data_IF_697901511242
#
_entry.id   IF_697901511242
#
_cell.length_a   1.000
_cell.length_b   1.000
_cell.length_c   1.000
_cell.angle_alpha   90.00
_cell.angle_beta   90.00
_cell.angle_gamma   90.00
#
_symmetry.space_group_name_H-M   'P 1'
#
loop_
_entity.id
_entity.type
_entity.pdbx_description
1 polymer ?
#
# COMPACT_ATOMS: atom_id res chain seq x y z
N UNK A 1 20.07 4.49 -41.32
CA UNK A 1 19.01 3.67 -40.43
C UNK A 1 18.26 4.57 -39.08
N UNK A 2 17.45 4.71 -39.80
CA UNK A 2 16.76 6.17 -38.44
C UNK A 2 16.40 5.33 -37.62
N UNK A 3 16.40 5.50 -36.30
CA UNK A 3 15.92 4.61 -34.70
C UNK A 3 14.87 5.15 -34.71
N UNK A 4 13.37 4.55 -35.25
CA UNK A 4 12.34 5.12 -34.27
C UNK A 4 12.50 5.71 -32.76
N UNK A 5 12.12 6.35 -32.22
CA UNK A 5 12.23 6.04 -31.01
C UNK A 5 11.00 5.55 -30.07
N UNK A 6 11.60 4.88 -28.97
CA UNK A 6 10.18 4.05 -28.48
C UNK A 6 9.09 4.80 -27.62
N UNK A 7 8.03 4.72 -28.25
CA UNK A 7 6.80 5.50 -27.79
C UNK A 7 7.04 4.89 -26.08
N UNK A 8 7.14 4.14 -26.00
CA UNK A 8 6.97 3.45 -24.31
C UNK A 8 7.93 4.43 -23.26
N UNK A 9 8.90 5.06 -23.62
CA UNK A 9 10.07 5.52 -23.26
C UNK A 9 9.31 6.98 -22.63
N UNK A 10 9.01 7.59 -23.80
CA UNK A 10 8.22 9.11 -23.75
C UNK A 10 7.05 9.38 -22.65
N UNK A 11 6.05 7.87 -23.17
CA UNK A 11 4.82 8.00 -22.17
C UNK A 11 5.34 7.79 -20.54
N UNK A 12 6.26 6.88 -20.03
CA UNK A 12 6.60 6.87 -19.10
C UNK A 12 7.07 7.90 -18.18
N UNK A 13 7.93 8.75 -19.01
CA UNK A 13 8.47 10.23 -18.69
C UNK A 13 7.73 10.82 -18.23
N UNK A 14 6.33 11.33 -19.23
CA UNK A 14 5.23 12.05 -18.50
C UNK A 14 4.58 11.56 -17.49
N UNK A 15 3.97 10.49 -17.26
CA UNK A 15 3.50 9.83 -16.20
C UNK A 15 4.22 10.16 -15.01
N UNK A 16 5.59 10.00 -14.48
CA UNK A 16 6.48 10.05 -13.93
C UNK A 16 6.55 11.64 -13.24
N UNK A 17 6.71 12.63 -14.57
CA UNK A 17 6.24 14.25 -14.06
C UNK A 17 5.19 14.46 -14.08
N UNK A 18 3.81 13.99 -14.00
CA UNK A 18 2.71 14.19 -13.61
C UNK A 18 2.81 13.96 -12.05
N UNK A 19 2.90 12.23 -11.94
CA UNK A 19 2.95 11.83 -10.61
C UNK A 19 4.08 13.07 -9.28
N UNK A 20 4.57 13.25 -9.74
CA UNK A 20 6.20 14.27 -8.88
C UNK A 20 5.34 16.03 -8.99
N UNK A 21 4.31 16.36 -9.92
CA UNK A 21 3.71 17.59 -9.55
C UNK A 21 2.80 17.23 -8.65
N UNK A 22 1.86 16.00 -8.70
CA UNK A 22 1.25 16.14 -7.69
C UNK A 22 1.55 15.95 -6.49
N UNK A 23 2.62 15.06 -6.29
CA UNK A 23 3.25 15.32 -5.12
C UNK A 23 4.04 16.24 -4.43
N UNK A 24 4.13 17.17 -5.18
CA UNK A 24 4.53 18.58 -4.69
C UNK A 24 3.12 19.17 -4.38
N UNK A 25 2.36 18.96 -4.97
CA UNK A 25 1.24 19.96 -4.45
C UNK A 25 0.72 19.25 -3.07
N UNK A 26 1.01 18.00 -2.56
CA UNK A 26 0.50 17.69 -1.57
C UNK A 26 1.58 18.66 -0.09
N UNK A 27 2.67 18.71 -0.39
CA UNK A 27 3.85 18.52 0.28
C UNK A 27 3.29 19.58 1.45
N UNK A 28 2.72 20.93 1.33
CA UNK A 28 2.04 22.06 2.00
C UNK A 28 0.88 21.38 2.54
N UNK A 29 -0.22 20.80 2.27
CA UNK A 29 -1.81 20.47 2.89
C UNK A 29 -1.15 19.26 3.96
N UNK A 30 -0.16 18.51 3.84
CA UNK A 30 0.13 17.50 4.66
C UNK A 30 1.42 18.09 5.83
N UNK A 31 2.24 18.83 5.30
CA UNK A 31 2.68 19.54 6.67
C UNK A 31 1.74 20.57 7.70
N UNK A 32 0.83 20.91 6.72
CA UNK A 32 -0.28 21.81 7.44
C UNK A 32 -1.15 21.24 8.52
N UNK A 33 -1.40 19.70 7.63
CA UNK A 33 -2.40 19.04 8.61
C UNK A 33 -1.27 18.01 9.79
N UNK A 34 -0.16 17.93 9.77
CA UNK A 34 0.43 17.17 10.62
C UNK A 34 0.70 18.64 11.76
N UNK A 35 0.78 19.88 11.67
CA UNK A 35 1.04 21.07 12.30
C UNK A 35 -0.58 20.94 13.10
N UNK A 36 -1.90 20.62 12.12
CA UNK A 36 -2.69 21.16 13.39
C UNK A 36 -2.49 20.15 14.09
N UNK A 37 -2.84 18.12 13.48
CA UNK A 37 -2.50 17.57 15.04
C UNK A 37 -2.40 17.57 15.47
N UNK A 38 -0.88 18.39 15.90
CA UNK A 38 0.69 18.36 16.99
C UNK A 38 -0.42 19.70 17.85
N UNK A 39 -1.17 20.11 17.31
CA UNK A 39 -2.10 21.50 17.71
C UNK A 39 -3.19 21.02 18.73
N UNK A 40 -3.91 20.06 17.90
CA UNK A 40 -5.17 19.31 18.88
C UNK A 40 -4.55 18.41 19.94
N UNK A 41 -3.52 17.99 20.19
CA UNK A 41 -3.00 17.01 21.17
C UNK A 41 -2.48 15.77 20.47
N UNK A 42 -2.41 15.11 19.05
CA UNK A 42 -2.52 14.41 18.60
C UNK A 42 -0.73 14.22 18.38
N UNK A 43 -0.18 12.71 18.58
CA UNK A 43 1.35 12.81 18.15
C UNK A 43 1.58 11.53 16.77
N UNK A 44 1.13 11.82 16.27
CA UNK A 44 1.22 11.02 14.79
C UNK A 44 2.79 10.42 14.89
N UNK A 45 3.24 9.19 13.98
CA UNK A 45 4.47 8.70 13.49
C UNK A 45 4.34 9.75 12.12
N UNK A 46 5.54 9.56 11.75
CA UNK A 46 5.83 10.63 10.48
C UNK A 46 4.82 9.88 9.66
N UNK A 47 4.51 10.30 8.48
CA UNK A 47 4.00 9.74 7.54
C UNK A 47 4.32 9.84 6.38
N UNK A 48 4.68 8.87 5.49
CA UNK A 48 5.27 8.96 4.01
C UNK A 48 3.45 8.66 3.18
N UNK A 49 3.52 9.61 2.03
CA UNK A 49 2.19 9.75 1.56
C UNK A 49 2.87 9.42 -0.02
N UNK A 50 2.11 8.12 -0.90
CA UNK A 50 2.62 7.64 -1.87
C UNK A 50 1.07 7.95 -2.87
N UNK A 51 0.91 8.65 -4.43
CA UNK A 51 0.03 8.45 -5.13
C UNK A 51 0.19 7.02 -6.02
N UNK A 52 -0.46 6.45 -5.90
CA UNK A 52 -0.85 5.29 -6.60
C UNK A 52 -1.83 5.52 -7.57
N UNK A 53 -2.05 4.73 -8.43
CA UNK A 53 -3.18 4.60 -9.90
C UNK A 53 -4.06 3.83 -9.36
N UNK A 54 -5.20 3.53 -10.04
CA UNK A 54 -6.47 2.67 -9.89
C UNK A 54 -5.92 1.18 -9.93
N UNK A 55 -5.18 0.78 -10.80
CA UNK A 55 -4.80 -0.76 -10.43
C UNK A 55 -3.66 -1.15 -9.18
N UNK A 56 -2.88 -0.31 -8.73
CA UNK A 56 -1.89 -0.20 -7.91
C UNK A 56 -2.82 -0.24 -6.45
N UNK A 57 -3.31 0.98 -6.80
CA UNK A 57 -4.81 0.86 -4.97
C UNK A 57 -5.43 -0.67 -4.89
N UNK A 58 -5.84 -1.28 -5.52
CA UNK A 58 -6.81 -2.61 -6.02
C UNK A 58 -5.57 -3.61 -5.56
N UNK A 59 -4.09 -3.80 -6.05
CA UNK A 59 -3.38 -4.44 -5.58
C UNK A 59 -3.44 -4.17 -4.42
N UNK A 60 -2.86 -3.06 -3.45
CA UNK A 60 -2.40 -2.54 -2.38
C UNK A 60 -4.08 -3.53 -1.39
N UNK A 61 -5.15 -3.13 -1.66
CA UNK A 61 -6.23 -3.53 -1.26
C UNK A 61 -6.16 -5.03 -0.97
N UNK A 62 -5.86 -5.85 -2.23
CA UNK A 62 -5.74 -7.17 -2.26
C UNK A 62 -4.82 -8.06 -1.58
N UNK A 63 -3.84 -7.55 -1.56
CA UNK A 63 -2.93 -7.52 -0.48
C UNK A 63 -2.58 -7.01 0.84
N UNK A 64 -4.07 -6.53 1.42
CA UNK A 64 -4.18 -6.34 2.91
C UNK A 64 -3.21 -5.11 3.15
N UNK A 65 -3.19 -3.84 1.99
CA UNK A 65 -2.83 -2.93 2.04
C UNK A 65 -0.95 -2.72 2.56
N UNK A 66 -0.29 -3.68 2.04
CA UNK A 66 1.09 -3.77 1.75
C UNK A 66 1.70 -4.03 -0.22
N UNK A 67 2.75 -3.60 -0.36
CA UNK A 67 3.21 -4.10 -1.28
C UNK A 67 3.70 -5.25 -1.90
N UNK A 68 3.89 -6.06 -1.17
CA UNK A 68 4.55 -7.71 -1.46
C UNK A 68 4.08 -8.45 -0.23
N UNK A 69 3.63 -9.30 -1.02
CA UNK A 69 2.86 -10.73 -0.49
C UNK A 69 3.22 -12.01 -0.72
N UNK A 70 3.77 -12.79 -0.67
CA UNK A 70 4.06 -15.01 -1.42
C UNK A 70 3.21 -14.94 -2.04
N UNK A 71 4.14 -15.37 -3.19
CA UNK A 71 3.26 -16.15 -4.38
C UNK A 71 2.39 -17.08 -3.95
N UNK A 72 0.98 -16.80 -4.74
CA UNK A 72 -0.23 -17.75 -3.92
C UNK A 72 -1.21 -17.23 -4.76
N UNK A 73 -1.86 -18.00 -5.69
CA UNK A 73 -3.48 -17.79 -6.15
C UNK A 73 -4.46 -17.11 -5.64
N UNK A 74 -4.39 -16.71 -4.13
CA UNK A 74 -5.68 -16.10 -3.36
C UNK A 74 -5.45 -14.67 -4.12
N UNK A 75 -4.60 -13.94 -3.99
CA UNK A 75 -3.49 -12.86 -3.99
C UNK A 75 -4.40 -12.42 -5.50
N UNK A 76 -4.70 -12.94 -6.62
CA UNK A 76 -5.19 -12.74 -7.70
C UNK A 76 -6.72 -12.80 -7.89
N UNK A 77 -7.09 -13.64 -6.76
CA UNK A 77 -8.52 -13.96 -6.69
C UNK A 77 -9.21 -12.71 -6.17
N UNK A 78 -8.36 -12.30 -5.30
CA UNK A 78 -8.61 -11.21 -3.85
C UNK A 78 -8.67 -9.45 -5.06
N UNK A 79 -7.55 -9.33 -5.96
CA UNK A 79 -7.28 -8.41 -6.48
C UNK A 79 -8.79 -8.63 -7.78
N UNK A 80 -9.35 -9.77 -8.16
CA UNK A 80 -10.11 -9.96 -9.57
C UNK A 80 -11.61 -9.67 -9.00
N UNK A 81 -11.74 -10.42 -7.62
CA UNK A 81 -12.76 -9.20 -6.40
C UNK A 81 -13.01 -8.26 -6.41
N UNK A 82 -11.82 -7.23 -6.20
CA UNK A 82 -11.79 -6.12 -5.90
C UNK A 82 -11.94 -5.41 -6.56
N UNK A 83 -11.68 -6.02 -8.14
CA UNK A 83 -11.83 -5.01 -9.36
C UNK A 83 -13.24 -4.86 -10.11
N UNK A 84 -14.09 -6.20 -9.46
CA UNK A 84 -15.53 -6.18 -9.86
C UNK A 84 -16.14 -5.42 -9.27
N UNK A 85 -15.91 -5.75 -7.77
CA UNK A 85 -16.62 -4.89 -6.78
C UNK A 85 -16.98 -3.50 -7.36
N UNK A 86 -15.06 -2.54 -6.95
CA UNK A 86 -15.26 -1.48 -8.06
C UNK A 86 -16.29 -0.81 -8.60
N UNK A 87 -15.94 -2.14 -9.63
CA UNK A 87 -17.14 -1.81 -11.65
C UNK A 87 -17.96 -1.55 -10.92
N UNK A 88 -18.70 -2.88 -10.26
CA UNK A 88 -19.80 -3.01 -10.38
C UNK A 88 -21.03 -2.48 -9.01
N UNK A 89 -19.96 -1.87 -8.15
CA UNK A 89 -20.83 -1.55 -7.22
C UNK A 89 -20.76 0.21 -6.65
N UNK A 90 -19.47 0.34 -6.98
CA UNK A 90 -18.88 1.93 -7.56
C UNK A 90 -17.87 2.55 -5.87
N UNK A 91 -17.58 1.53 -5.28
CA UNK A 91 -16.93 1.93 -3.95
C UNK A 91 -15.54 2.39 -4.95
N UNK A 92 -14.79 3.64 -4.65
CA UNK A 92 -13.50 4.37 -4.33
C UNK A 92 -13.29 3.97 -3.50
N UNK A 93 -11.94 3.67 -3.18
CA UNK A 93 -10.91 3.77 -2.04
C UNK A 93 -10.38 4.93 -2.28
N UNK A 94 -10.49 5.91 -1.33
CA UNK A 94 -9.40 6.96 -1.56
C UNK A 94 -8.31 6.75 -0.97
N UNK A 95 -7.73 6.23 0.15
CA UNK A 95 -6.51 5.94 0.64
C UNK A 95 -6.55 4.38 1.42
N UNK A 96 -5.27 3.92 1.29
CA UNK A 96 -4.65 3.20 2.31
C UNK A 96 -3.50 3.62 2.92
N UNK A 97 -3.52 3.10 4.26
CA UNK A 97 -2.86 3.50 5.31
C UNK A 97 -1.96 2.53 6.23
N UNK A 98 -0.49 2.15 6.17
CA UNK A 98 -0.17 1.10 6.60
C UNK A 98 0.28 1.45 7.91
N UNK A 99 0.23 0.48 9.35
CA UNK A 99 0.65 0.71 10.50
C UNK A 99 1.98 0.51 10.64
N UNK A 100 3.03 1.18 10.74
CA UNK A 100 4.33 1.30 10.27
C UNK A 100 5.17 2.63 11.08
N UNK A 101 6.23 2.59 11.14
CA UNK A 101 6.95 3.83 11.62
C UNK A 101 8.20 3.67 10.65
N UNK A 102 8.06 4.64 9.83
CA UNK A 102 6.95 5.74 9.39
C UNK A 102 5.99 4.87 8.71
N UNK A 103 4.65 5.61 9.12
CA UNK A 103 3.43 5.13 8.46
C UNK A 103 3.27 5.03 6.70
N UNK A 104 2.93 4.45 6.18
CA UNK A 104 3.24 4.47 4.59
C UNK A 104 1.33 4.82 4.28
N UNK A 105 1.11 5.92 3.68
CA UNK A 105 0.04 6.36 3.24
C UNK A 105 -0.41 6.02 1.58
N UNK A 106 -1.23 5.52 1.28
CA UNK A 106 -1.36 5.73 -0.56
C UNK A 106 -2.85 6.19 -0.79
N UNK A 107 -2.55 7.11 -1.51
CA UNK A 107 -3.41 7.92 -1.75
C UNK A 107 -3.67 7.80 -3.55
N UNK A 108 -5.12 7.50 -3.66
CA UNK A 108 -5.18 7.64 -5.41
C UNK A 108 -5.53 8.83 -6.03
N UNK A 109 -4.54 8.75 -7.15
CA UNK A 109 -4.67 9.75 -8.21
C UNK A 109 -5.71 10.42 -8.42
N UNK A 110 -6.48 9.86 -8.88
CA UNK A 110 -8.25 10.22 -9.21
C UNK A 110 -8.68 11.02 -7.93
N UNK A 111 -8.01 11.30 -6.90
CA UNK A 111 -8.81 11.56 -6.02
C UNK A 111 -8.65 13.65 -6.24
N UNK A 112 -9.06 14.63 -5.83
CA UNK A 112 -9.54 15.71 -6.27
C UNK A 112 -8.43 16.58 -4.94
N UNK A 113 -7.95 17.58 -5.24
CA UNK A 113 -7.27 18.22 -4.22
C UNK A 113 -7.94 18.32 -2.56
N UNK A 114 -9.14 18.38 -3.05
CA UNK A 114 -10.43 18.58 -1.64
C UNK A 114 -10.07 17.07 -0.83
N UNK A 115 -10.06 16.27 -1.71
CA UNK A 115 -10.54 14.90 -1.33
C UNK A 115 -9.38 14.65 -0.80
N UNK A 116 -8.13 14.88 -1.24
CA UNK A 116 -6.61 14.79 -1.36
C UNK A 116 -6.11 15.06 0.29
N UNK A 117 -6.51 16.69 0.87
CA UNK A 117 -6.98 17.21 2.04
C UNK A 117 -6.94 16.40 3.19
N UNK A 118 -8.70 16.20 2.82
CA UNK A 118 -9.11 15.60 3.83
C UNK A 118 -8.75 14.11 4.17
N UNK A 119 -8.03 13.26 3.15
CA UNK A 119 -8.12 12.32 2.90
C UNK A 119 -6.64 12.19 4.25
N UNK A 120 -5.83 13.22 3.56
CA UNK A 120 -4.66 13.74 4.53
C UNK A 120 -4.15 13.99 6.29
N UNK A 121 -5.39 14.49 6.26
CA UNK A 121 -5.74 14.92 7.75
C UNK A 121 -6.22 13.51 8.19
N UNK A 122 -6.96 12.77 7.74
CA UNK A 122 -7.88 11.29 8.14
C UNK A 122 -6.69 10.57 8.71
N UNK A 123 -5.38 10.43 7.59
CA UNK A 123 -4.67 9.89 7.70
C UNK A 123 -3.27 10.24 9.31
N UNK A 124 -3.21 11.28 9.69
CA UNK A 124 -2.77 11.68 10.64
C UNK A 124 -3.25 10.98 11.64
N UNK A 125 -4.41 11.22 11.45
CA UNK A 125 -5.28 10.43 12.58
C UNK A 125 -5.38 8.79 12.94
N UNK A 126 -5.08 8.53 11.51
CA UNK A 126 -4.86 7.30 11.68
C UNK A 126 -3.70 6.90 12.26
N UNK A 127 -2.49 7.67 11.75
CA UNK A 127 -0.97 7.24 12.36
C UNK A 127 -0.59 7.81 14.13
N UNK A 128 -1.83 8.76 14.64
CA UNK A 128 -1.97 8.82 15.80
C UNK A 128 -1.97 7.92 16.88
N UNK A 129 -3.79 7.30 16.03
CA UNK A 129 -3.97 6.34 16.49
C UNK A 129 -3.24 4.61 16.67
N UNK A 130 -2.47 4.36 15.65
CA UNK A 130 -1.40 3.24 15.54
C UNK A 130 -0.22 3.40 16.85
N UNK A 131 0.28 5.01 16.53
CA UNK A 131 1.02 4.87 17.67
C UNK A 131 0.49 4.92 19.19
N UNK A 132 -0.44 5.43 19.51
CA UNK A 132 -0.61 5.43 20.49
C UNK A 132 -1.51 4.79 21.49
N UNK A 133 -1.97 3.44 20.89
CA UNK A 133 -3.05 2.48 20.95
C UNK A 133 -2.21 1.64 21.30
N UNK A 134 -2.52 1.14 22.81
CA UNK A 134 -1.78 0.00 23.56
C UNK A 134 -1.98 -1.38 23.12
N UNK A 135 -2.86 -1.84 22.11
CA UNK A 135 -2.93 -3.28 21.60
C UNK A 135 -2.72 -3.02 20.25
N UNK A 136 -2.33 -2.14 19.83
CA UNK A 136 -1.10 -2.25 18.93
C UNK A 136 0.12 -2.51 18.96
N UNK A 137 0.35 -1.45 20.25
CA UNK A 137 1.99 -1.80 21.18
C UNK A 137 2.25 -3.29 21.62
N UNK A 138 0.72 -3.91 22.42
CA UNK A 138 1.25 -5.16 22.87
C UNK A 138 2.04 -6.20 21.38
N UNK A 139 1.51 -6.42 20.15
CA UNK A 139 2.23 -6.93 18.81
C UNK A 139 3.00 -6.12 18.61
N UNK A 140 3.14 -4.97 18.94
CA UNK A 140 4.47 -4.36 17.77
C UNK A 140 6.24 -4.69 18.85
N UNK A 141 6.70 -6.07 18.71
CA UNK A 141 7.92 -6.31 19.01
C UNK A 141 8.59 -5.52 17.77
N UNK A 142 8.20 -5.80 16.71
CA UNK A 142 8.92 -5.49 15.55
C UNK A 142 8.06 -4.23 14.69
N UNK A 143 8.55 -2.60 14.69
CA UNK A 143 7.69 -1.98 14.39
C UNK A 143 7.46 -1.56 12.29
N UNK A 144 8.22 -2.83 12.01
CA UNK A 144 8.31 -2.96 10.55
C UNK A 144 7.90 -4.00 10.39
N UNK A 145 6.22 -3.77 10.13
CA UNK A 145 5.59 -5.38 9.83
C UNK A 145 5.64 -5.38 7.95
N UNK A 146 5.90 -3.98 7.44
CA UNK A 146 6.01 -4.21 5.61
C UNK A 146 7.63 -5.16 5.56
N UNK A 147 8.71 -4.78 6.13
CA UNK A 147 9.44 -5.54 5.96
C UNK A 147 9.38 -6.88 6.37
N UNK A 148 8.89 -6.98 7.26
CA UNK A 148 8.82 -8.48 8.05
C UNK A 148 8.06 -9.38 6.78
N UNK A 149 7.05 -8.76 6.43
CA UNK A 149 6.05 -9.57 5.03
C UNK A 149 6.87 -9.70 4.31
N UNK A 150 7.78 -8.49 3.62
CA UNK A 150 8.58 -8.99 3.02
C UNK A 150 9.59 -10.13 2.48
N UNK A 151 10.76 -10.07 3.86
CA UNK A 151 10.76 -11.15 4.34
C UNK A 151 10.70 -12.83 4.00
N UNK A 152 8.81 -13.23 4.66
CA UNK A 152 8.48 -13.86 4.57
C UNK A 152 8.21 -14.08 2.84
N UNK A 153 7.66 -13.28 2.35
CA UNK A 153 7.40 -13.40 0.88
C UNK A 153 8.28 -14.35 -0.15
N UNK A 154 9.48 -13.41 0.71
CA UNK A 154 10.98 -13.94 0.13
C UNK A 154 11.60 -15.54 0.74
N UNK A 155 11.19 -15.52 1.45
CA UNK A 155 11.50 -17.08 2.37
C UNK A 155 10.43 -18.33 2.07
N UNK A 156 9.41 -18.12 1.68
CA UNK A 156 8.59 -19.06 0.95
C UNK A 156 8.68 -18.89 -0.90
N UNK A 157 9.17 -17.60 -1.75
CA UNK A 157 9.78 -17.76 -2.64
C UNK A 157 10.51 -18.63 -2.79
N UNK A 158 12.20 -18.56 -1.80
CA UNK A 158 12.98 -19.52 -2.22
C UNK A 158 12.57 -20.65 -2.29
N UNK A 159 11.75 -21.29 -1.19
CA UNK A 159 11.20 -22.67 -0.85
C UNK A 159 10.16 -23.05 -2.11
N UNK A 160 9.99 -22.36 -3.03
CA UNK A 160 9.39 -22.60 -4.10
C UNK A 160 9.81 -22.61 -5.45
N UNK A 161 11.14 -22.30 -5.58
CA UNK A 161 12.51 -22.29 -6.61
C UNK A 161 13.54 -23.26 -6.22
N UNK A 162 12.94 -23.92 -4.98
CA UNK A 162 14.22 -24.21 -4.44
C UNK A 162 14.13 -25.92 -5.09
N UNK A 163 15.15 -26.77 -5.90
CA UNK A 163 14.49 -28.34 -6.99
C UNK A 163 14.56 -29.23 -5.90
N UNK A 164 14.93 -29.30 -4.32
CA UNK A 164 14.81 -30.04 -3.88
C UNK A 164 13.54 -30.37 -2.92
N UNK A 165 12.61 -29.17 -2.91
CA UNK A 165 11.09 -28.99 -2.76
C UNK A 165 10.10 -28.97 -3.68
N UNK A 166 9.18 -29.71 -3.37
CA UNK A 166 8.13 -29.50 -4.42
C UNK A 166 7.14 -28.43 -4.32
N UNK A 167 7.11 -27.17 -5.44
CA UNK A 167 5.96 -26.35 -5.45
C UNK A 167 4.92 -26.67 -4.93
N UNK A 168 3.82 -28.01 -5.68
CA UNK A 168 2.83 -27.79 -5.05
C UNK A 168 2.53 -28.03 -3.44
N UNK A 169 3.50 -29.07 -3.19
CA UNK A 169 3.65 -29.16 -1.64
C UNK A 169 3.44 -27.70 -0.83
N UNK A 170 4.41 -26.46 -0.89
CA UNK A 170 4.78 -25.84 -0.47
C UNK A 170 2.90 -24.88 -0.90
N UNK A 171 2.62 -25.13 -1.79
CA UNK A 171 1.22 -24.44 -1.79
C UNK A 171 0.47 -24.99 -1.00
N UNK A 172 0.01 -26.27 -1.46
CA UNK A 172 -0.79 -26.99 -0.36
C UNK A 172 -0.53 -26.80 1.22
N UNK A 173 0.43 -26.52 1.58
CA UNK A 173 0.75 -25.86 3.14
C UNK A 173 0.09 -24.74 3.21
N UNK A 174 0.34 -23.66 2.55
CA UNK A 174 -0.01 -22.20 2.35
C UNK A 174 -1.95 -22.46 2.01
N UNK A 175 -2.26 -23.02 1.58
CA UNK A 175 -3.86 -23.45 1.48
C UNK A 175 -4.35 -23.87 3.10
N UNK A 176 -3.56 -25.16 3.49
CA UNK A 176 -3.66 -25.29 4.87
C UNK A 176 -3.77 -24.51 6.02
N UNK A 177 -3.02 -23.87 5.58
CA UNK A 177 -2.30 -22.27 7.43
C UNK A 177 -3.83 -21.69 6.92
N UNK A 178 -4.19 -21.13 5.71
CA UNK A 178 -5.48 -20.09 5.43
C UNK A 178 -6.70 -21.14 5.60
N UNK A 179 -6.67 -22.07 5.95
CA UNK A 179 -7.79 -22.92 6.59
C UNK A 179 -8.12 -22.24 7.91
N UNK A 180 -7.27 -22.30 9.05
CA UNK A 180 -7.09 -21.73 9.99
C UNK A 180 -7.78 -20.03 10.28
N UNK A 181 -7.88 -19.13 9.28
CA UNK A 181 -8.02 -17.86 9.40
C UNK A 181 -9.76 -17.92 9.40
#
# INVERSE_FOLDING_TARGET
MTEEPTVGCELATVESIRMQREADQLGEPAEAASQVAKKLGLEPYPVNYWIVDYDEMNELIAYGGFQKRYPHWRWGMAYDRQQKQSQFLGGKAFEIVNNDNPAHAFLQESNDLADQKAVITHVEAHSDFFKNNEWFGLFANNPDAAAMLERHAETIQEYMEDPDIDREAVEAWIDHVLCLE
#
